data_IF_044423406145
#
_entry.id   IF_044423406145
#
_cell.length_a   1.000
_cell.length_b   1.000
_cell.length_c   1.000
_cell.angle_alpha   90.00
_cell.angle_beta   90.00
_cell.angle_gamma   90.00
#
_symmetry.space_group_name_H-M   'P 1'
#
loop_
_entity.id
_entity.type
_entity.pdbx_description
1 polymer ?
#
# COMPACT_ATOMS: atom_id res chain seq x y z
N UNK A 1 13.93 -21.61 14.50
CA UNK A 1 14.80 -20.64 14.43
C UNK A 1 13.84 -19.30 13.57
N UNK A 2 13.26 -18.77 14.69
CA UNK A 2 12.57 -17.32 13.49
C UNK A 2 13.28 -16.42 13.71
N UNK A 3 13.84 -16.23 12.53
CA UNK A 3 15.13 -15.25 11.95
C UNK A 3 14.35 -14.04 12.35
N UNK A 4 15.27 -13.56 13.20
CA UNK A 4 15.55 -12.03 13.37
C UNK A 4 15.29 -11.20 12.49
N UNK A 5 15.40 -11.71 10.67
CA UNK A 5 15.14 -10.89 10.05
C UNK A 5 14.44 -11.10 8.76
N UNK A 6 13.11 -11.73 9.64
CA UNK A 6 11.96 -11.55 8.52
C UNK A 6 11.06 -10.78 8.51
N UNK A 7 11.27 -9.89 6.99
CA UNK A 7 10.93 -8.69 6.43
C UNK A 7 9.56 -8.66 6.48
N UNK A 8 8.91 -6.86 6.81
CA UNK A 8 7.60 -7.40 6.86
C UNK A 8 6.37 -7.40 5.62
N UNK A 9 5.44 -7.59 5.91
CA UNK A 9 4.69 -8.11 4.49
C UNK A 9 4.34 -7.46 3.32
N UNK A 10 4.95 -6.02 3.67
CA UNK A 10 5.01 -4.99 2.46
C UNK A 10 6.04 -5.29 1.18
N UNK A 11 7.56 -5.86 2.16
CA UNK A 11 8.15 -5.96 1.55
C UNK A 11 8.41 -7.50 0.68
N UNK A 12 7.78 -8.17 1.45
CA UNK A 12 7.35 -9.64 0.62
C UNK A 12 6.68 -9.53 -0.80
N UNK A 13 5.63 -8.55 -0.38
CA UNK A 13 4.89 -8.12 -1.58
C UNK A 13 5.05 -7.58 -2.83
N UNK A 14 6.13 -6.16 -2.46
CA UNK A 14 6.84 -5.90 -3.32
C UNK A 14 7.47 -6.70 -4.02
N UNK A 15 8.88 -7.78 -3.56
CA UNK A 15 9.46 -8.55 -3.69
C UNK A 15 8.79 -9.89 -5.11
N UNK A 16 7.41 -9.95 -4.59
CA UNK A 16 6.69 -11.11 -5.37
C UNK A 16 6.41 -10.18 -6.74
N UNK A 17 5.53 -9.18 -6.64
CA UNK A 17 4.82 -8.25 -7.74
C UNK A 17 6.01 -7.75 -8.53
N UNK A 18 7.18 -7.60 -7.95
CA UNK A 18 8.46 -7.00 -8.90
C UNK A 18 9.14 -8.44 -9.82
N UNK A 19 8.88 -9.32 -9.02
CA UNK A 19 9.71 -10.67 -9.92
C UNK A 19 8.39 -11.12 -11.06
N UNK A 20 7.45 -10.77 -10.41
CA UNK A 20 6.16 -11.10 -11.53
C UNK A 20 6.21 -9.92 -12.79
N UNK A 21 6.31 -9.21 -12.52
CA UNK A 21 6.75 -7.87 -13.66
C UNK A 21 7.69 -8.41 -14.63
N UNK A 22 8.83 -8.91 -14.17
CA UNK A 22 10.04 -9.39 -14.78
C UNK A 22 9.44 -10.27 -15.69
N UNK A 23 8.44 -11.43 -15.29
CA UNK A 23 8.70 -12.69 -15.67
C UNK A 23 7.62 -12.35 -17.00
N UNK A 24 6.71 -11.18 -16.65
CA UNK A 24 5.98 -10.77 -17.71
C UNK A 24 6.69 -9.64 -18.88
N UNK A 25 7.30 -9.38 -18.51
CA UNK A 25 7.97 -8.36 -19.85
C UNK A 25 9.00 -8.75 -20.81
N UNK A 26 9.29 -10.15 -20.02
CA UNK A 26 10.15 -11.23 -21.14
C UNK A 26 9.11 -11.45 -22.11
N UNK A 27 8.28 -11.49 -22.01
CA UNK A 27 7.50 -11.64 -23.32
C UNK A 27 6.77 -10.83 -24.22
N UNK A 28 7.40 -9.67 -23.49
CA UNK A 28 6.67 -8.45 -24.49
C UNK A 28 7.10 -8.91 -26.31
N UNK A 29 6.06 -8.62 -26.88
CA UNK A 29 6.89 -7.93 -28.31
C UNK A 29 8.19 -7.71 -28.39
N UNK A 30 9.04 -7.27 -29.40
CA UNK A 30 10.03 -6.38 -29.36
C UNK A 30 9.84 -5.28 -29.12
N UNK A 31 8.62 -4.81 -30.02
CA UNK A 31 8.39 -3.45 -30.48
C UNK A 31 8.21 -2.62 -28.82
N UNK A 32 7.69 -3.60 -27.81
CA UNK A 32 7.14 -3.03 -26.56
C UNK A 32 8.68 -2.86 -25.46
N UNK A 33 9.26 -4.13 -25.94
CA UNK A 33 10.61 -4.76 -24.96
C UNK A 33 11.35 -3.50 -24.50
N UNK A 34 11.88 -2.76 -25.02
CA UNK A 34 12.84 -2.05 -24.82
C UNK A 34 13.09 -0.43 -24.05
N UNK A 35 11.22 -0.28 -24.54
CA UNK A 35 10.98 0.95 -24.28
C UNK A 35 10.26 0.67 -23.08
N UNK A 36 8.59 0.23 -22.99
CA UNK A 36 7.74 0.07 -21.94
C UNK A 36 8.07 -1.28 -20.98
N UNK A 37 9.00 -2.29 -21.50
CA UNK A 37 9.64 -3.48 -20.94
C UNK A 37 10.70 -2.94 -19.89
N UNK A 38 11.22 -2.02 -20.03
CA UNK A 38 12.44 -1.51 -19.53
C UNK A 38 12.04 -0.74 -18.49
N UNK A 39 11.54 0.34 -18.45
CA UNK A 39 10.75 1.50 -17.95
C UNK A 39 10.06 0.42 -16.67
N UNK A 40 9.15 -0.69 -17.10
CA UNK A 40 8.74 -1.74 -15.93
C UNK A 40 9.42 -2.13 -14.98
N UNK A 41 10.82 -2.57 -15.76
CA UNK A 41 11.66 -3.07 -14.87
C UNK A 41 12.53 -2.56 -14.05
N UNK A 42 13.13 -1.47 -14.49
CA UNK A 42 13.32 -0.65 -13.82
C UNK A 42 12.89 0.18 -12.69
N UNK A 43 11.35 0.45 -12.74
CA UNK A 43 10.93 0.93 -11.89
C UNK A 43 9.95 -0.04 -10.80
N UNK A 44 10.27 -1.26 -10.82
CA UNK A 44 9.91 -2.14 -10.04
C UNK A 44 10.95 -2.62 -9.46
N UNK A 45 12.72 -2.28 -9.87
CA UNK A 45 13.60 -2.76 -8.87
C UNK A 45 14.03 -0.96 -7.94
N UNK A 46 13.48 0.14 -8.52
CA UNK A 46 13.53 1.22 -7.80
C UNK A 46 12.78 1.05 -6.58
N UNK A 47 11.58 0.60 -6.41
CA UNK A 47 10.63 0.18 -5.68
C UNK A 47 11.06 -0.87 -4.67
N UNK A 48 11.45 -1.92 -4.86
CA UNK A 48 12.42 -2.49 -4.42
C UNK A 48 13.41 -2.30 -3.87
N UNK A 49 14.29 -1.51 -3.89
CA UNK A 49 15.45 -0.91 -3.48
C UNK A 49 14.92 0.05 -2.16
N UNK A 50 13.79 1.12 -2.28
CA UNK A 50 13.26 2.16 -1.47
C UNK A 50 12.13 0.98 -0.26
N UNK A 51 11.87 0.04 -1.14
CA UNK A 51 11.25 -0.82 0.05
C UNK A 51 12.06 -1.51 1.07
N UNK A 52 13.27 -1.60 0.49
CA UNK A 52 14.05 -2.52 1.47
C UNK A 52 14.98 -1.08 2.35
N UNK A 53 14.81 0.41 1.66
CA UNK A 53 15.48 1.14 2.61
C UNK A 53 14.54 1.59 3.35
N UNK A 54 13.80 1.29 3.47
CA UNK A 54 12.43 2.02 4.63
C UNK A 54 12.18 0.46 5.68
N UNK A 55 12.41 -0.67 4.88
CA UNK A 55 12.68 -1.71 6.36
C UNK A 55 14.22 -0.97 7.70
N UNK A 56 15.33 -1.32 6.47
CA UNK A 56 16.71 -0.90 7.05
C UNK A 56 17.40 0.09 7.45
N UNK A 57 17.10 1.07 7.37
CA UNK A 57 17.40 2.08 7.89
C UNK A 57 16.24 3.12 8.25
N UNK A 58 16.25 2.61 10.35
CA UNK A 58 15.30 2.49 10.59
C UNK A 58 15.21 4.23 10.97
N UNK A 59 16.27 5.13 11.18
CA UNK A 59 16.61 6.37 11.13
C UNK A 59 15.89 7.45 10.12
N UNK A 60 15.96 6.91 8.80
CA UNK A 60 14.98 7.50 7.83
C UNK A 60 13.86 7.00 7.26
N UNK A 61 13.20 5.91 8.03
CA UNK A 61 12.25 5.33 7.73
C UNK A 61 11.53 6.12 7.26
N UNK A 62 10.47 7.21 7.72
CA UNK A 62 9.58 7.97 7.06
C UNK A 62 9.92 8.74 5.98
N UNK A 63 11.28 8.98 5.11
CA UNK A 63 11.59 9.50 4.42
C UNK A 63 11.58 8.50 3.27
N UNK A 64 12.13 6.93 3.81
CA UNK A 64 11.82 6.40 2.65
C UNK A 64 10.84 5.82 2.32
N UNK A 65 9.51 5.47 3.67
CA UNK A 65 7.86 5.17 3.25
C UNK A 65 7.65 6.38 2.26
N UNK A 66 7.94 7.71 2.69
CA UNK A 66 7.08 8.68 1.62
C UNK A 66 7.19 8.17 0.38
N UNK A 67 8.72 8.22 0.13
CA UNK A 67 9.18 7.70 -1.01
C UNK A 67 8.82 6.74 -1.81
N UNK A 68 8.11 5.65 -0.78
CA UNK A 68 7.75 4.42 -1.56
C UNK A 68 6.28 4.45 -1.89
N UNK A 69 5.79 5.61 -1.49
CA UNK A 69 4.21 5.61 -1.98
C UNK A 69 4.46 6.61 -3.07
N UNK A 70 4.88 7.43 -3.34
CA UNK A 70 5.81 7.33 -5.20
C UNK A 70 5.88 6.68 -6.05
N UNK A 71 6.85 5.79 -5.56
CA UNK A 71 7.50 4.87 -6.44
C UNK A 71 6.22 3.66 -6.60
N UNK A 72 5.43 3.13 -5.94
CA UNK A 72 4.15 2.94 -5.86
C UNK A 72 2.81 3.12 -6.96
N UNK A 73 3.27 4.61 -6.92
CA UNK A 73 2.17 5.30 -8.22
C UNK A 73 2.80 5.58 -9.62
N UNK A 74 4.20 5.90 -9.77
CA UNK A 74 5.03 5.36 -10.86
C UNK A 74 4.90 4.32 -11.48
N UNK A 75 4.76 3.41 -10.55
CA UNK A 75 4.83 1.58 -11.12
C UNK A 75 3.50 1.72 -11.29
N UNK A 76 2.35 2.54 -10.81
CA UNK A 76 0.91 2.41 -11.27
C UNK A 76 0.68 2.87 -12.75
N UNK A 77 1.76 4.06 -13.03
CA UNK A 77 1.79 4.33 -14.07
C UNK A 77 2.18 3.91 -15.20
N UNK A 78 2.97 3.30 -15.25
CA UNK A 78 4.42 2.28 -16.12
C UNK A 78 3.16 1.17 -16.57
N UNK A 79 2.48 0.63 -15.63
CA UNK A 79 1.89 -0.67 -15.39
C UNK A 79 0.52 -0.27 -16.39
N UNK A 80 -0.57 1.14 -16.43
CA UNK A 80 -1.38 1.55 -17.07
C UNK A 80 -0.85 2.25 -18.50
N UNK A 81 0.30 2.34 -18.96
CA UNK A 81 1.00 3.09 -19.99
C UNK A 81 0.73 1.12 -21.46
N UNK A 82 1.94 0.05 -20.15
CA UNK A 82 1.62 -1.11 -20.82
C UNK A 82 0.25 -1.55 -21.33
N UNK A 83 -0.92 -1.49 -20.69
CA UNK A 83 -2.05 -1.82 -21.20
C UNK A 83 -2.57 -1.11 -22.11
N UNK A 84 -2.56 0.25 -22.37
CA UNK A 84 -3.07 1.10 -23.23
C UNK A 84 -2.06 0.76 -24.60
N UNK A 85 -0.70 0.25 -24.48
CA UNK A 85 -0.31 0.33 -25.99
C UNK A 85 -0.62 -1.34 -26.82
N UNK A 86 -1.33 -1.86 -25.41
CA UNK A 86 -1.39 -3.47 -25.74
C UNK A 86 0.00 -4.52 -25.67
N UNK A 87 0.70 -3.79 -24.73
CA UNK A 87 1.65 -4.90 -24.24
C UNK A 87 1.74 -6.03 -23.64
N UNK A 88 0.70 -5.99 -22.76
CA UNK A 88 0.28 -6.72 -21.87
C UNK A 88 -0.72 -8.15 -22.84
N UNK A 89 -0.35 -9.13 -22.13
CA UNK A 89 -0.74 -10.83 -23.17
C UNK A 89 -2.54 -10.56 -23.11
N UNK A 90 -2.83 -10.14 -22.04
CA UNK A 90 -4.70 -9.48 -22.33
C UNK A 90 -5.15 -8.73 -21.01
N UNK A 91 -6.20 -8.19 -20.88
CA UNK A 91 -6.87 -7.36 -19.44
C UNK A 91 -6.90 -8.19 -18.63
N UNK A 92 -7.10 -9.50 -18.61
CA UNK A 92 -7.20 -10.46 -17.14
C UNK A 92 -5.56 -10.38 -16.67
N UNK A 93 -4.85 -10.55 -17.58
CA UNK A 93 -3.16 -10.08 -16.86
C UNK A 93 -2.95 -8.94 -16.38
N UNK A 94 -3.41 -7.77 -16.95
CA UNK A 94 -3.76 -6.73 -16.36
C UNK A 94 -4.19 -6.29 -15.44
N UNK A 95 -5.37 -6.29 -15.12
CA UNK A 95 -6.11 -6.85 -13.89
C UNK A 95 -5.44 -7.48 -12.67
N UNK A 96 -5.03 -8.46 -13.19
CA UNK A 96 -4.11 -8.95 -11.80
C UNK A 96 -3.27 -8.57 -11.27
N UNK A 97 -2.16 -8.12 -12.29
CA UNK A 97 -1.05 -6.84 -12.12
C UNK A 97 -1.31 -6.21 -11.15
N UNK A 98 -2.47 -5.01 -12.09
CA UNK A 98 -3.01 -3.82 -10.60
C UNK A 98 -3.63 -4.44 -9.32
N UNK A 99 -4.48 -5.51 -9.25
CA UNK A 99 -5.09 -5.80 -7.89
C UNK A 99 -3.96 -6.05 -7.08
N UNK A 100 -2.63 -6.45 -7.36
CA UNK A 100 -1.74 -6.85 -6.68
C UNK A 100 -0.94 -5.34 -6.13
N UNK A 101 -0.58 -4.45 -7.29
CA UNK A 101 -0.16 -3.13 -7.19
C UNK A 101 -1.19 -2.08 -6.21
N UNK A 102 -2.32 -2.80 -6.32
CA UNK A 102 -3.42 -1.80 -4.96
C UNK A 102 -2.85 -2.14 -4.05
N UNK A 103 -3.03 -3.72 -3.47
CA UNK A 103 -2.90 -4.24 -2.31
C UNK A 103 -1.06 -4.08 -2.07
N UNK A 104 -0.49 -3.46 -2.56
CA UNK A 104 0.87 -3.16 -2.44
C UNK A 104 0.47 -2.01 -1.29
N UNK A 105 -0.13 -0.77 -2.72
CA UNK A 105 -0.35 0.46 -2.55
C UNK A 105 -1.29 0.84 -1.20
N UNK A 106 -2.33 -0.15 -0.54
CA UNK A 106 -3.00 -0.10 0.65
C UNK A 106 -1.87 -0.12 2.07
N UNK A 107 -1.33 -1.01 1.54
CA UNK A 107 -0.26 -1.90 2.60
C UNK A 107 1.12 -0.11 2.83
N UNK A 108 0.99 -0.10 1.94
CA UNK A 108 2.33 1.26 1.64
C UNK A 108 1.55 2.45 2.15
N UNK A 109 0.29 2.35 2.09
CA UNK A 109 -0.41 3.88 2.44
C UNK A 109 -0.64 3.94 3.72
N UNK A 110 -1.26 2.59 4.90
CA UNK A 110 -1.19 2.01 5.77
C UNK A 110 0.03 2.30 6.79
N UNK A 111 1.05 2.02 5.90
CA UNK A 111 2.41 2.33 6.74
C UNK A 111 2.80 3.71 7.36
N UNK A 112 2.26 4.22 6.12
CA UNK A 112 3.00 6.03 5.85
C UNK A 112 2.23 6.43 6.76
N UNK A 113 0.24 6.56 7.06
CA UNK A 113 -0.02 6.77 8.18
C UNK A 113 0.13 6.44 9.80
N UNK A 114 0.79 5.04 9.99
CA UNK A 114 1.47 4.66 11.25
C UNK A 114 2.56 5.53 11.06
N UNK A 115 3.32 6.03 10.89
CA UNK A 115 4.36 7.23 10.84
C UNK A 115 3.65 8.64 10.90
N UNK A 116 2.86 9.29 10.40
CA UNK A 116 1.84 10.09 10.08
C UNK A 116 0.81 10.00 10.93
N UNK A 117 0.68 10.00 12.44
CA UNK A 117 -0.78 9.85 12.86
C UNK A 117 -1.62 11.37 12.77
N UNK A 118 -2.55 11.47 11.73
CA UNK A 118 -3.27 12.67 11.83
C UNK A 118 -3.68 13.26 12.88
N UNK A 119 -3.75 14.57 13.61
CA UNK A 119 -3.91 15.35 14.89
C UNK A 119 -5.10 14.65 15.72
N UNK A 120 -6.15 14.28 14.63
CA UNK A 120 -7.58 13.90 15.10
C UNK A 120 -7.19 12.44 15.84
N UNK A 121 -6.62 11.04 15.15
CA UNK A 121 -6.23 10.13 15.14
C UNK A 121 -5.26 9.97 16.59
N UNK A 122 -4.42 11.54 16.97
CA UNK A 122 -3.44 11.16 18.17
C UNK A 122 -4.49 11.83 19.61
N UNK A 123 -5.69 12.66 18.92
CA UNK A 123 -6.73 12.87 20.18
C UNK A 123 -7.42 11.90 20.61
N UNK A 124 -8.19 10.67 19.75
CA UNK A 124 -8.71 9.45 19.89
C UNK A 124 -7.91 8.30 20.67
N UNK A 125 -7.01 8.72 20.21
CA UNK A 125 -5.82 7.41 21.04
C UNK A 125 -5.66 8.31 22.41
N UNK A 126 -5.99 9.43 22.93
CA UNK A 126 -5.40 10.23 24.16
C UNK A 126 -6.82 9.89 25.46
N UNK A 127 -8.10 9.70 24.00
CA UNK A 127 -9.28 9.93 24.87
C UNK A 127 -9.57 9.14 25.70
N UNK A 128 -9.71 8.85 26.98
CA UNK A 128 -9.75 7.57 27.32
C UNK A 128 -11.21 7.36 27.16
N UNK A 129 -11.60 5.52 27.32
CA UNK A 129 -13.06 5.55 26.78
C UNK A 129 -13.92 5.87 28.12
N UNK A 130 -14.66 6.69 27.89
CA UNK A 130 -15.96 7.19 28.72
C UNK A 130 -16.97 6.46 27.95
N UNK A 131 -16.62 5.47 28.73
CA UNK A 131 -17.81 4.28 28.22
C UNK A 131 -19.24 4.99 28.55
N UNK A 132 -20.12 4.74 27.85
CA UNK A 132 -21.17 5.65 27.69
C UNK A 132 -22.26 5.59 28.73
N UNK A 133 -22.01 6.57 29.68
CA UNK A 133 -23.19 6.50 30.65
C UNK A 133 -24.35 6.23 30.26
N UNK A 134 -25.24 4.97 30.24
CA UNK A 134 -26.54 5.05 29.75
C UNK A 134 -27.40 5.97 30.23
N UNK A 135 -27.80 6.95 29.52
CA UNK A 135 -28.80 7.48 30.31
C UNK A 135 -29.98 6.88 30.63
N UNK A 136 -29.84 6.62 32.21
CA UNK A 136 -30.46 5.95 32.94
C UNK A 136 -32.23 7.29 32.35
N UNK A 137 -33.11 6.50 31.92
CA UNK A 137 -34.59 7.47 32.04
C UNK A 137 -35.24 7.71 33.20
N UNK A 138 -34.88 9.01 33.51
CA UNK A 138 -35.60 9.96 34.47
C UNK A 138 -36.78 9.54 34.45
N UNK A 139 -37.26 9.38 35.84
CA UNK A 139 -38.23 8.75 36.78
C UNK A 139 -39.62 9.85 36.32
N UNK A 140 -40.75 9.21 35.80
CA UNK A 140 -42.19 9.86 35.72
C UNK A 140 -42.43 9.98 37.11
N UNK A 141 -42.80 10.96 37.41
CA UNK A 141 -43.00 11.88 38.48
C UNK A 141 -44.40 11.99 37.96
N UNK A 142 -45.44 12.28 39.06
CA UNK A 142 -46.97 12.71 39.16
C UNK A 142 -48.03 12.04 38.19
N UNK A 143 -49.07 12.17 39.35
CA UNK A 143 -49.99 11.44 38.84
C UNK A 143 -51.12 12.77 38.42
N UNK A 144 -52.06 12.61 37.24
CA UNK A 144 -53.25 12.83 37.45
C UNK A 144 -54.24 12.08 35.88
N UNK A 145 -55.21 11.51 36.88
CA UNK A 145 -56.65 12.04 36.84
C UNK A 145 -57.74 11.08 37.32
N UNK A 146 -58.32 11.56 38.68
CA UNK A 146 -59.71 10.97 39.36
C UNK A 146 -60.02 10.03 39.23
#
# INVERSE_FOLDING_TARGET
MTSRFQPPPVIKAAERLAAELYTVTLRFARTHRYEIGKDLREQARKLMRVANRAWRDKARREQWVGQLVWEVDELKQCLQQAKLVGALASFRQFERLARQLDELGAQVGGWNRQLHPSAQNAAAQRGEPQRGQKLSTRAASAGANR
#
